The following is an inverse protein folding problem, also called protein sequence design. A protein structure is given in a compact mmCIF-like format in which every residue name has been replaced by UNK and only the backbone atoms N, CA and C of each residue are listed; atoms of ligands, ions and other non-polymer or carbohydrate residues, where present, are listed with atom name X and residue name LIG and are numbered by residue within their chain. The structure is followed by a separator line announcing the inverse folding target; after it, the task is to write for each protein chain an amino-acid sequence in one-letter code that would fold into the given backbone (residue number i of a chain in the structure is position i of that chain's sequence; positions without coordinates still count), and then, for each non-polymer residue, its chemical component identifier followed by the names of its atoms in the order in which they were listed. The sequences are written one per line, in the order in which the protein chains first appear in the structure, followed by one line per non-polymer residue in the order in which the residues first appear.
data_IF_638053283868
#
_entry.id   IF_638053283868
#
_cell.length_a   1.000
_cell.length_b   1.000
_cell.length_c   1.000
_cell.angle_alpha   90.00
_cell.angle_beta   90.00
_cell.angle_gamma   90.00
#
_symmetry.space_group_name_H-M   'P 1'
#
loop_
_entity.id
_entity.type
_entity.pdbx_description
1 polymer ?
#
# COMPACT_ATOMS: atom_id res chain seq x y z
N UNK A 1 -3.71 6.38 22.97
CA UNK A 1 -2.74 5.46 22.85
C UNK A 1 -1.08 6.25 22.15
N UNK A 2 -0.49 5.75 22.53
CA UNK A 2 1.08 6.11 22.16
C UNK A 2 1.50 6.17 20.76
N UNK A 3 1.71 7.27 19.79
CA UNK A 3 1.75 7.26 18.48
C UNK A 3 2.80 5.90 18.22
N UNK A 4 3.63 5.05 18.78
CA UNK A 4 4.40 4.29 18.58
C UNK A 4 3.42 3.15 18.97
N UNK A 5 2.77 2.97 19.66
CA UNK A 5 1.70 1.48 19.56
C UNK A 5 0.63 1.73 18.29
N UNK A 6 0.11 3.03 18.21
CA UNK A 6 -0.69 3.19 16.88
C UNK A 6 0.42 2.53 15.18
N UNK A 7 1.53 3.22 15.68
CA UNK A 7 2.12 2.60 14.65
C UNK A 7 2.35 0.91 14.40
N UNK A 8 2.27 0.58 15.21
CA UNK A 8 2.69 -1.31 15.17
C UNK A 8 1.33 -1.67 14.74
N UNK A 9 -0.29 -1.31 15.33
CA UNK A 9 -1.51 -1.34 14.62
C UNK A 9 -1.88 -1.13 13.01
N UNK A 10 -1.28 -0.33 12.83
CA UNK A 10 -1.31 0.03 11.36
C UNK A 10 -0.09 -0.76 10.61
N UNK A 11 0.70 -1.13 10.83
CA UNK A 11 1.98 -1.72 10.54
C UNK A 11 1.36 -3.13 10.10
N UNK A 12 0.70 -3.97 11.41
CA UNK A 12 0.05 -5.46 11.58
C UNK A 12 -0.99 -5.47 10.51
N UNK A 13 -1.85 -4.28 10.65
CA UNK A 13 -2.56 -4.26 9.09
C UNK A 13 -2.06 -4.14 7.83
N UNK A 14 -1.32 -3.37 7.88
CA UNK A 14 -0.49 -3.28 6.21
C UNK A 14 -0.02 -5.05 6.01
N UNK A 15 1.07 -5.44 6.83
CA UNK A 15 1.06 -6.98 6.79
C UNK A 15 -0.07 -7.73 6.55
N UNK A 16 -0.74 -7.83 7.12
CA UNK A 16 -2.37 -8.84 6.96
C UNK A 16 -2.81 -8.28 5.17
N UNK A 17 -2.81 -7.34 4.77
CA UNK A 17 -3.47 -6.96 3.56
C UNK A 17 -2.50 -6.97 2.60
N UNK A 18 -1.09 -7.49 2.75
CA UNK A 18 -0.17 -8.17 1.64
C UNK A 18 -0.60 -9.26 1.98
N UNK A 19 -0.70 -10.38 2.82
CA UNK A 19 -0.92 -11.16 3.08
C UNK A 19 -2.14 -11.70 2.06
N UNK A 20 -3.01 -10.68 2.12
CA UNK A 20 -4.64 -11.25 1.29
C UNK A 20 -4.09 -11.08 -0.27
N UNK A 21 -2.96 -9.93 -0.37
CA UNK A 21 -2.77 -9.95 -2.00
C UNK A 21 -1.93 -11.51 -2.47
N UNK A 22 -1.64 -11.76 -1.32
CA UNK A 22 -0.49 -13.43 -2.26
C UNK A 22 -1.92 -14.01 -1.93
N UNK A 23 -2.96 -14.07 -1.02
CA UNK A 23 -3.67 -15.11 -0.67
C UNK A 23 -4.78 -15.43 -2.41
N UNK A 24 -4.99 -14.13 -2.75
CA UNK A 24 -5.33 -14.04 -3.94
C UNK A 24 -4.97 -14.50 -5.10
N UNK A 25 -3.55 -14.28 -4.99
CA UNK A 25 -2.67 -15.22 -6.35
C UNK A 25 -2.97 -16.69 -6.66
N UNK A 26 -2.54 -17.14 -7.92
CA UNK A 26 -2.88 -18.37 -8.20
C UNK A 26 -1.61 -19.07 -8.15
N UNK A 27 -0.63 -18.93 -7.45
CA UNK A 27 0.68 -19.37 -7.79
C UNK A 27 1.09 -20.38 -5.89
N UNK A 28 1.95 -21.02 -6.37
CA UNK A 28 2.15 -22.09 -4.33
C UNK A 28 3.14 -20.95 -4.24
N UNK A 29 3.98 -20.40 -4.63
CA UNK A 29 4.46 -19.40 -3.68
C UNK A 29 4.19 -18.27 -2.73
N UNK A 30 3.48 -17.74 -3.59
CA UNK A 30 2.32 -16.48 -3.00
C UNK A 30 1.47 -17.28 -1.86
N UNK A 31 0.45 -18.52 -2.04
CA UNK A 31 0.16 -19.30 -0.68
C UNK A 31 0.79 -19.23 0.71
N UNK A 32 2.43 -20.07 0.34
CA UNK A 32 3.05 -20.36 0.96
C UNK A 32 3.38 -18.55 2.14
N UNK A 33 3.77 -17.58 1.34
CA UNK A 33 3.96 -16.20 1.78
C UNK A 33 2.59 -15.59 2.63
N UNK A 34 1.51 -15.70 1.91
CA UNK A 34 -0.07 -15.79 2.35
C UNK A 34 0.05 -16.03 3.64
N UNK A 35 0.39 -17.15 4.46
CA UNK A 35 0.31 -18.06 5.73
C UNK A 35 1.45 -17.61 6.67
N UNK A 36 2.67 -17.00 5.61
CA UNK A 36 3.97 -15.98 6.94
C UNK A 36 3.58 -14.64 7.20
N UNK A 37 2.38 -14.00 6.08
CA UNK A 37 2.20 -13.15 6.17
C UNK A 37 0.80 -12.75 7.14
N UNK A 38 -0.18 -13.95 7.40
CA UNK A 38 -1.03 -13.88 8.58
C UNK A 38 -0.75 -14.06 10.12
N UNK A 39 0.65 -15.43 9.83
CA UNK A 39 0.78 -15.50 11.23
C UNK A 39 1.40 -14.52 12.19
N UNK A 40 1.93 -13.37 11.19
CA UNK A 40 2.80 -12.45 11.34
C UNK A 40 2.13 -11.38 12.12
N UNK A 41 1.17 -10.94 11.13
CA UNK A 41 0.48 -9.74 11.72
C UNK A 41 -0.80 -10.08 12.62
N UNK A 42 -0.76 -11.45 13.26
CA UNK A 42 -1.04 -12.52 14.37
C UNK A 42 -0.49 -11.69 15.50
N UNK A 43 0.98 -12.42 15.34
CA UNK A 43 1.81 -12.36 16.25
C UNK A 43 2.32 -10.62 16.66
N UNK A 44 2.39 -9.65 15.64
CA UNK A 44 2.85 -8.41 16.25
C UNK A 44 1.66 -7.62 16.80
N UNK A 45 0.30 -8.21 16.75
CA UNK A 45 -1.06 -8.07 17.66
C UNK A 45 -0.55 -8.53 19.22
N UNK A 46 -0.07 -9.84 19.30
CA UNK A 46 -0.49 -10.36 20.72
C UNK A 46 1.28 -9.47 21.25
N UNK A 47 1.81 -9.31 20.11
CA UNK A 47 3.39 -8.45 20.90
C UNK A 47 2.69 -6.86 21.55
N UNK A 48 2.08 -5.98 20.74
CA UNK A 48 1.44 -4.72 21.10
C UNK A 48 0.44 -5.09 22.13
N UNK A 49 -0.34 -6.17 22.44
CA UNK A 49 -0.88 -6.35 24.14
C UNK A 49 -0.26 -6.80 24.91
N UNK A 50 0.47 -7.55 24.72
CA UNK A 50 1.58 -7.58 25.84
C UNK A 50 2.81 -6.66 26.19
N UNK A 51 3.04 -5.77 25.62
CA UNK A 51 3.13 -4.27 25.73
C UNK A 51 2.29 -3.50 26.65
N UNK A 52 1.15 -3.27 26.00
CA UNK A 52 -0.20 -2.79 26.69
C UNK A 52 0.07 -3.44 27.96
N UNK A 53 0.04 -4.84 28.48
CA UNK A 53 -0.43 -5.15 29.35
C UNK A 53 1.21 -5.59 30.58
N UNK A 54 2.28 -4.80 30.45
CA UNK A 54 3.54 -4.77 30.92
C UNK A 54 4.02 -6.15 30.60
N UNK A 55 3.63 -6.75 29.74
CA UNK A 55 4.25 -8.67 29.85
C UNK A 55 5.72 -8.68 29.32
N UNK A 56 6.55 -8.75 30.20
CA UNK A 56 8.16 -8.48 30.04
C UNK A 56 8.39 -9.85 29.72
N UNK A 57 9.07 -10.23 28.22
CA UNK A 57 9.87 -11.05 27.87
C UNK A 57 11.48 -10.38 28.51
N UNK A 58 12.02 -11.28 28.97
CA UNK A 58 13.52 -10.83 29.71
C UNK A 58 14.29 -11.08 28.17
N UNK A 59 15.73 -10.42 28.39
CA UNK A 59 16.37 -10.32 27.24
C UNK A 59 17.05 -12.09 26.97
N UNK A 60 16.58 -12.92 27.73
CA UNK A 60 17.18 -14.14 27.24
C UNK A 60 15.89 -15.17 27.03
N UNK A 61 14.72 -14.77 26.99
CA UNK A 61 13.66 -15.50 26.93
C UNK A 61 12.40 -14.46 25.75
N UNK A 62 12.82 -14.95 24.40
CA UNK A 62 11.47 -14.65 23.77
C UNK A 62 10.48 -15.43 24.07
N UNK A 63 9.08 -14.59 24.02
CA UNK A 63 8.28 -15.84 24.34
C UNK A 63 8.15 -16.44 23.14
N UNK A 64 7.51 -18.04 23.20
CA UNK A 64 6.91 -18.68 21.59
C UNK A 64 5.43 -18.24 21.62
N UNK A 65 5.16 -18.03 20.28
CA UNK A 65 3.61 -17.75 19.97
C UNK A 65 2.57 -17.95 21.10
N UNK A 66 2.66 -19.57 21.37
CA UNK A 66 1.97 -20.03 22.38
C UNK A 66 1.97 -19.65 23.81
N UNK A 67 3.40 -19.34 24.20
CA UNK A 67 3.49 -19.18 26.03
C UNK A 67 3.13 -17.62 25.62
N UNK A 68 2.94 -16.99 24.67
CA UNK A 68 3.04 -15.23 24.93
C UNK A 68 1.30 -15.33 24.47
N UNK A 69 0.64 -15.79 24.21
CA UNK A 69 -1.08 -16.48 24.07
C UNK A 69 -1.09 -16.90 25.43
N UNK A 70 -0.72 -17.66 25.91
CA UNK A 70 -0.85 -18.12 27.63
C UNK A 70 -0.68 -16.84 28.56
N UNK A 71 0.57 -16.12 28.41
CA UNK A 71 1.08 -15.37 28.92
C UNK A 71 -0.56 -14.24 28.73
N UNK A 72 -0.78 -13.77 27.69
CA UNK A 72 -1.97 -12.81 28.03
C UNK A 72 -3.10 -12.88 28.47
N UNK A 73 -3.55 -14.17 28.34
CA UNK A 73 -5.05 -14.53 28.93
C UNK A 73 -4.45 -14.60 30.16
N UNK A 74 -3.34 -15.26 30.73
CA UNK A 74 -3.47 -14.49 32.13
C UNK A 74 -3.72 -13.23 33.08
N UNK A 75 -3.53 -12.62 32.19
CA UNK A 75 -4.04 -11.09 32.41
C UNK A 75 -5.42 -10.36 32.22
N UNK A 76 -6.12 -11.68 32.13
CA UNK A 76 -7.43 -11.79 31.76
C UNK A 76 -8.23 -10.97 30.46
N UNK A 77 -7.34 -10.90 29.79
CA UNK A 77 -7.31 -10.85 28.05
C UNK A 77 -7.98 -11.65 27.71
N UNK A 78 -9.35 -11.47 26.88
CA UNK A 78 -10.00 -12.79 25.69
C UNK A 78 -9.64 -12.52 24.66
N UNK A 79 -8.80 -13.44 24.53
CA UNK A 79 -8.02 -14.24 22.75
C UNK A 79 -9.06 -14.58 22.14
N UNK A 80 -10.00 -14.17 21.20
CA UNK A 80 -11.06 -15.18 20.15
C UNK A 80 -9.81 -15.88 19.51
N UNK A 81 -10.80 -16.79 19.10
CA UNK A 81 -10.16 -18.23 17.96
C UNK A 81 -8.89 -18.77 17.82
N UNK A 82 -8.99 -19.07 19.27
CA UNK A 82 -7.51 -19.45 19.80
C UNK A 82 -6.75 -20.82 19.14
N UNK A 83 -7.79 -22.09 18.98
CA UNK A 83 -7.60 -23.31 17.88
C UNK A 83 -7.40 -22.69 16.48
N UNK A 84 -7.86 -21.90 15.79
CA UNK A 84 -7.38 -21.55 14.54
C UNK A 84 -6.16 -20.66 14.77
N UNK A 85 -5.78 -19.64 15.81
CA UNK A 85 -4.48 -19.31 15.39
C UNK A 85 -3.59 -20.14 16.09
N UNK A 86 -3.50 -21.10 16.27
CA UNK A 86 -2.88 -21.83 16.84
C UNK A 86 -2.75 -22.92 15.61
N UNK A 87 -3.94 -23.53 15.11
CA UNK A 87 -4.04 -23.96 13.61
C UNK A 87 -2.88 -23.26 12.52
N UNK A 88 -2.83 -22.38 12.31
CA UNK A 88 -2.37 -20.92 11.66
C UNK A 88 -0.46 -20.80 11.91
N UNK A 89 -0.32 -20.85 13.11
CA UNK A 89 1.32 -20.89 13.48
C UNK A 89 1.34 -21.92 13.40
N UNK A 90 1.06 -23.11 13.58
CA UNK A 90 1.76 -25.17 13.51
C UNK A 90 1.38 -24.72 11.78
N UNK A 91 0.73 -24.73 10.75
CA UNK A 91 0.75 -24.57 9.50
C UNK A 91 1.87 -23.52 9.19
N UNK A 92 2.06 -22.20 9.61
CA UNK A 92 3.40 -21.46 9.04
C UNK A 92 4.11 -22.24 9.59
N UNK A 93 4.79 -23.00 10.53
CA UNK A 93 6.50 -23.41 11.41
C UNK A 93 6.40 -24.88 10.23
N UNK A 94 5.27 -25.54 9.57
CA UNK A 94 5.42 -26.58 8.44
C UNK A 94 5.86 -26.09 7.30
N UNK A 95 5.18 -24.56 6.76
CA UNK A 95 5.35 -24.14 5.19
C UNK A 95 6.98 -23.34 5.31
N UNK A 96 7.51 -23.16 6.41
CA UNK A 96 8.33 -22.53 7.35
C UNK A 96 9.98 -24.02 6.91
N UNK A 97 9.58 -25.19 7.55
CA UNK A 97 10.97 -25.99 7.79
C UNK A 97 10.61 -27.10 7.43
N UNK A 98 9.70 -27.41 6.53
CA UNK A 98 9.04 -28.74 5.72
C UNK A 98 8.98 -28.42 4.57
N UNK A 99 8.57 -27.01 3.85
CA UNK A 99 8.42 -26.49 2.47
C UNK A 99 7.00 -27.59 2.36
N UNK A 100 6.19 -27.48 3.32
CA UNK A 100 4.39 -27.62 2.71
C UNK A 100 3.77 -26.56 2.04
N UNK A 101 3.28 -26.80 1.19
CA UNK A 101 2.90 -25.63 0.14
C UNK A 101 1.28 -26.61 0.81
N UNK A 102 0.47 -24.65 1.43
CA UNK A 102 -0.93 -24.82 1.65
C UNK A 102 -1.96 -25.04 0.92
N UNK A 103 -3.39 -25.70 0.57
CA UNK A 103 -4.44 -25.46 -0.31
C UNK A 103 -4.63 -23.91 -0.08
N UNK A 104 -5.14 -23.93 -1.56
CA UNK A 104 -5.87 -22.29 -2.14
C UNK A 104 -7.07 -21.80 -0.78
N UNK A 105 -7.39 -23.09 -0.36
CA UNK A 105 -9.19 -23.51 0.55
C UNK A 105 -8.91 -23.23 1.97
N UNK A 106 -7.47 -23.46 2.56
CA UNK A 106 -7.01 -23.50 3.82
C UNK A 106 -6.69 -21.91 3.62
N UNK A 107 -5.82 -21.75 2.94
CA UNK A 107 -5.14 -19.99 2.81
C UNK A 107 -6.17 -19.18 3.09
N UNK A 108 -8.07 -19.20 2.14
CA UNK A 108 -8.82 -18.61 1.71
C UNK A 108 -9.49 -18.55 3.40
N UNK A 109 -9.23 -19.66 3.80
CA UNK A 109 -9.79 -19.75 5.24
C UNK A 109 -9.19 -19.14 6.57
N UNK A 110 -8.27 -19.22 6.36
CA UNK A 110 -6.72 -18.37 7.22
C UNK A 110 -7.32 -17.07 7.12
N UNK A 111 -7.29 -16.52 5.85
CA UNK A 111 -7.53 -15.24 5.96
C UNK A 111 -8.78 -14.56 6.01
N UNK A 112 -10.16 -15.36 6.39
CA UNK A 112 -11.34 -15.09 6.96
C UNK A 112 -11.05 -14.95 9.05
N UNK A 113 -10.38 -15.98 9.14
CA UNK A 113 -9.94 -16.10 10.39
C UNK A 113 -9.20 -14.99 11.35
N UNK A 114 -8.09 -14.40 10.58
CA UNK A 114 -7.09 -13.63 11.09
C UNK A 114 -7.95 -12.44 10.77
N UNK A 115 -8.60 -11.81 9.77
CA UNK A 115 -9.68 -10.80 9.23
C UNK A 115 -10.17 -10.52 11.11
N UNK A 116 -11.19 -11.25 11.26
CA UNK A 116 -12.01 -11.69 12.30
C UNK A 116 -11.14 -11.18 13.89
N UNK A 117 -9.99 -12.63 13.59
CA UNK A 117 -9.52 -12.12 14.93
C UNK A 117 -8.94 -10.66 15.11
N UNK A 118 -8.24 -9.93 13.94
CA UNK A 118 -7.95 -8.56 13.66
C UNK A 118 -8.82 -7.50 14.55
N UNK A 119 -9.57 -7.90 13.83
CA UNK A 119 -10.90 -6.81 14.05
C UNK A 119 -11.71 -6.76 15.38
N UNK A 120 -11.66 -7.91 16.01
CA UNK A 120 -12.31 -8.20 17.03
C UNK A 120 -11.56 -7.40 18.22
N UNK A 121 -10.38 -8.29 18.25
CA UNK A 121 -9.11 -8.03 19.38
C UNK A 121 -8.84 -6.66 19.27
N UNK A 122 -8.63 -6.23 17.92
CA UNK A 122 -8.11 -4.24 17.84
C UNK A 122 -9.28 -3.67 18.46
N UNK A 123 -10.34 -3.94 18.40
CA UNK A 123 -11.78 -3.41 18.33
C UNK A 123 -11.73 -3.32 20.06
N UNK A 124 -11.59 -4.89 21.41
CA UNK A 124 -11.73 -4.75 22.40
C UNK A 124 -10.72 -3.82 23.08
N UNK A 125 -9.19 -3.89 22.48
CA UNK A 125 -8.17 -3.94 23.20
C UNK A 125 -7.86 -2.74 23.00
N UNK A 126 -7.82 -1.85 21.76
CA UNK A 126 -7.42 -0.70 21.41
C UNK A 126 -8.66 0.49 21.21
N UNK A 127 -10.07 -0.31 21.11
CA UNK A 127 -11.02 0.67 21.00
C UNK A 127 -11.39 1.47 19.93
N UNK A 128 -10.86 0.66 18.61
CA UNK A 128 -10.76 1.20 17.55
C UNK A 128 -10.70 0.26 16.54
N UNK A 129 -12.04 0.49 15.41
CA UNK A 129 -11.96 -0.26 14.39
C UNK A 129 -10.94 -0.48 13.51
N UNK A 130 -10.61 -1.90 13.28
CA UNK A 130 -9.66 -2.13 12.13
C UNK A 130 -10.00 -0.98 10.64
N UNK A 131 -10.42 -0.45 10.40
CA UNK A 131 -11.46 0.12 9.25
C UNK A 131 -10.63 1.95 9.62
N UNK A 132 -10.59 1.73 10.98
CA UNK A 132 -10.38 3.06 11.58
C UNK A 132 -8.25 3.31 11.41
N UNK A 133 -8.13 2.46 11.18
CA UNK A 133 -6.55 2.52 11.24
C UNK A 133 -5.91 2.61 9.66
N UNK A 134 -5.74 3.99 10.01
CA UNK A 134 -4.88 4.49 9.05
C UNK A 134 -3.83 4.30 8.19
N UNK A 135 -3.56 3.86 7.11
CA UNK A 135 -2.75 3.34 6.73
C UNK A 135 -1.48 4.31 5.93
N UNK A 136 -2.30 5.68 5.98
CA UNK A 136 -1.98 7.08 5.53
C UNK A 136 -0.24 7.41 6.39
N UNK A 137 -1.19 6.88 7.47
CA UNK A 137 0.14 7.25 8.98
C UNK A 137 1.73 6.44 8.31
N UNK A 138 1.69 5.44 7.76
CA UNK A 138 2.88 4.92 7.13
C UNK A 138 3.53 6.01 6.12
N UNK A 139 2.89 6.42 5.34
CA UNK A 139 3.53 7.55 4.59
C UNK A 139 4.51 8.40 5.27
N UNK A 140 5.78 8.52 4.69
CA UNK A 140 6.90 9.44 5.44
C UNK A 140 6.54 10.77 4.77
N UNK A 141 6.07 10.93 3.66
CA UNK A 141 6.07 12.34 2.86
C UNK A 141 5.02 13.00 4.37
N UNK A 142 5.67 14.35 4.55
CA UNK A 142 3.78 15.00 4.69
C UNK A 142 2.94 15.30 3.82
N UNK A 143 3.27 15.78 3.09
CA UNK A 143 2.18 16.51 2.07
C UNK A 143 1.40 14.93 1.91
N UNK A 144 1.86 13.96 0.88
CA UNK A 144 1.11 12.67 0.46
C UNK A 144 0.66 12.17 1.85
N UNK A 145 0.44 12.20 3.08
CA UNK A 145 0.17 11.90 4.62
C UNK A 145 -0.60 12.41 4.45
N UNK A 146 -0.64 14.17 4.46
CA UNK A 146 -1.84 15.21 4.71
C UNK A 146 -3.26 14.87 3.71
N UNK A 147 -2.56 15.09 2.38
CA UNK A 147 -3.98 14.80 1.30
C UNK A 147 -4.76 12.99 1.84
N UNK A 148 -3.72 12.25 1.87
CA UNK A 148 -4.36 10.68 1.54
C UNK A 148 -5.24 10.59 3.44
N UNK A 149 -4.75 11.44 4.41
CA UNK A 149 -5.64 11.71 5.43
C UNK A 149 -6.86 12.07 5.29
N UNK A 150 -6.76 13.47 4.56
CA UNK A 150 -8.25 13.96 4.26
C UNK A 150 -8.92 12.89 3.03
N UNK A 151 -8.80 12.28 2.16
CA UNK A 151 -9.21 11.17 1.34
C UNK A 151 -10.17 10.14 3.07
N UNK A 152 -9.22 9.46 3.72
CA UNK A 152 -9.53 9.10 4.63
C UNK A 152 -11.17 9.42 5.27
N UNK A 153 -10.65 11.16 5.83
CA UNK A 153 -11.73 11.64 6.56
C UNK A 153 -13.07 11.61 5.69
N UNK A 154 -12.77 12.22 4.73
CA UNK A 154 -13.95 11.92 3.56
C UNK A 154 -14.73 10.53 3.24
N UNK A 155 -14.03 9.71 3.11
CA UNK A 155 -14.89 8.38 3.58
C UNK A 155 -15.10 8.16 4.60
N UNK A 156 -15.16 8.41 5.75
CA UNK A 156 -15.64 8.17 7.25
C UNK A 156 -16.72 9.51 6.93
N UNK A 157 -17.15 10.34 6.69
CA UNK A 157 -17.96 11.35 6.27
C UNK A 157 -19.14 10.82 5.73
N UNK A 158 -18.62 9.11 5.08
CA UNK A 158 -19.39 9.04 4.17
C UNK A 158 -19.60 9.68 2.64
N UNK A 159 -18.87 10.46 2.82
CA UNK A 159 -18.61 11.62 1.11
C UNK A 159 -17.39 10.80 -0.11
N UNK A 160 -17.84 9.84 -0.08
CA UNK A 160 -16.97 8.77 -0.87
C UNK A 160 -16.78 8.95 -2.56
N UNK A 161 -17.50 9.81 -2.97
CA UNK A 161 -17.08 10.94 -4.58
C UNK A 161 -16.04 11.78 -4.09
N UNK A 162 -16.09 12.20 -3.10
CA UNK A 162 -15.17 13.52 -3.04
C UNK A 162 -13.47 12.12 -2.13
N UNK A 163 -13.67 11.62 -1.60
CA UNK A 163 -13.00 10.91 -1.06
C UNK A 163 -11.99 10.12 -2.52
N UNK A 164 -12.18 9.91 -3.48
CA UNK A 164 -12.15 9.04 -4.63
C UNK A 164 -11.44 10.28 -5.36
N UNK A 165 -12.03 11.54 -5.25
CA UNK A 165 -11.11 12.43 -5.96
C UNK A 165 -9.82 13.12 -5.08
N UNK A 166 -9.77 12.87 -3.98
CA UNK A 166 -8.77 13.55 -3.41
C UNK A 166 -7.83 12.06 -3.21
N UNK A 167 -8.06 10.51 -3.45
CA UNK A 167 -7.03 9.22 -3.87
C UNK A 167 -6.74 10.25 -5.05
N UNK A 168 -7.30 10.64 -5.88
CA UNK A 168 -6.56 11.26 -7.71
C UNK A 168 -5.60 12.54 -7.50
N UNK A 169 -6.16 13.33 -6.62
CA UNK A 169 -5.60 14.16 -6.14
C UNK A 169 -4.00 13.67 -5.78
N UNK A 170 -3.76 12.80 -4.47
CA UNK A 170 -2.98 12.23 -4.20
C UNK A 170 -1.83 11.23 -5.16
N UNK A 171 -2.61 10.58 -5.78
CA UNK A 171 -1.68 10.10 -6.85
C UNK A 171 -0.90 10.76 -7.93
N UNK A 172 -1.92 11.85 -8.10
CA UNK A 172 -1.58 12.69 -9.30
C UNK A 172 0.29 13.24 -8.67
N UNK A 173 -0.25 14.12 -7.89
CA UNK A 173 0.83 14.53 -6.30
C UNK A 173 2.07 13.92 -6.24
N UNK A 174 1.56 12.18 -6.15
CA UNK A 174 3.05 11.08 -5.92
C UNK A 174 3.65 10.83 -7.26
N UNK A 175 3.15 11.03 -8.40
CA UNK A 175 3.27 10.40 -9.63
C UNK A 175 4.54 11.61 -10.16
N UNK A 176 3.72 12.97 -9.97
CA UNK A 176 4.38 14.21 -11.15
C UNK A 176 5.39 15.03 -9.95
N UNK A 177 4.88 15.32 -8.76
CA UNK A 177 5.55 16.01 -7.93
C UNK A 177 6.70 15.49 -7.21
N UNK A 178 6.48 14.30 -6.66
CA UNK A 178 7.15 14.08 -5.48
C UNK A 178 8.09 12.90 -5.71
N UNK A 179 7.41 11.74 -6.33
CA UNK A 179 8.64 10.61 -6.66
C UNK A 179 9.33 11.14 -8.19
N UNK A 180 8.62 12.02 -8.88
CA UNK A 180 9.47 12.55 -10.24
C UNK A 180 9.57 11.17 -10.87
N UNK A 181 8.34 10.44 -11.16
CA UNK A 181 8.67 9.64 -11.81
C UNK A 181 9.15 9.67 -13.42
N UNK A 182 8.84 10.85 -14.02
CA UNK A 182 9.02 11.37 -14.81
C UNK A 182 10.04 11.76 -15.30
N UNK A 183 11.08 12.29 -14.09
CA UNK A 183 12.43 12.33 -14.53
C UNK A 183 13.10 11.27 -14.33
N UNK A 184 12.71 10.48 -13.44
CA UNK A 184 13.49 8.98 -12.91
C UNK A 184 13.23 7.96 -14.42
N UNK A 185 12.35 7.92 -15.15
CA UNK A 185 11.94 7.27 -16.30
C UNK A 185 12.52 7.77 -17.72
N UNK A 186 12.90 9.25 -17.50
CA UNK A 186 13.89 9.72 -18.48
C UNK A 186 15.22 9.60 -18.36
N UNK A 187 15.51 9.21 -17.18
CA UNK A 187 17.28 8.74 -16.97
C UNK A 187 17.29 7.36 -17.47
N UNK A 188 16.02 5.91 -17.61
CA UNK A 188 15.93 4.47 -17.85
C UNK A 188 15.98 4.83 -19.53
N UNK A 189 15.35 5.76 -19.95
CA UNK A 189 14.71 6.11 -21.52
C UNK A 189 15.97 6.49 -22.00
N UNK A 190 17.15 7.55 -21.34
CA UNK A 190 18.31 7.98 -21.70
C UNK A 190 19.26 6.66 -22.05
N UNK A 191 19.29 5.99 -20.58
CA UNK A 191 20.33 4.27 -20.54
C UNK A 191 20.14 3.46 -21.40
N UNK A 192 18.84 2.94 -21.83
CA UNK A 192 18.28 1.64 -23.22
C UNK A 192 18.17 2.42 -24.40
N UNK A 193 18.83 3.27 -24.37
CA UNK A 193 19.54 4.39 -25.90
C UNK A 193 18.40 4.76 -26.48
N UNK A 194 17.45 5.08 -26.19
CA UNK A 194 16.93 6.43 -26.77
C UNK A 194 17.71 6.82 -27.93
N UNK A 195 18.01 7.02 -29.16
CA UNK A 195 17.94 7.63 -30.02
C UNK A 195 18.63 8.86 -29.67
N UNK A 196 19.41 9.66 -30.13
CA UNK A 196 19.86 11.23 -30.23
C UNK A 196 18.52 11.64 -30.99
N UNK A 197 18.27 11.11 -31.84
CA UNK A 197 17.07 12.00 -32.88
C UNK A 197 15.70 12.34 -31.11
N UNK A 198 15.25 11.09 -30.93
CA UNK A 198 14.07 10.83 -30.21
C UNK A 198 14.18 12.00 -28.89
N UNK A 199 15.83 11.92 -28.18
CA UNK A 199 16.14 12.86 -27.17
C UNK A 199 16.14 14.83 -27.83
N UNK A 200 16.54 14.73 -29.00
CA UNK A 200 16.68 16.16 -29.35
C UNK A 200 14.86 16.98 -29.91
N UNK A 201 13.78 15.79 -30.04
CA UNK A 201 12.74 15.99 -30.58
C UNK A 201 11.93 16.27 -29.24
N UNK A 202 11.80 15.52 -27.99
CA UNK A 202 11.17 15.94 -26.98
C UNK A 202 11.96 16.63 -26.07
N UNK A 203 12.58 17.06 -26.51
CA UNK A 203 13.81 18.57 -25.68
C UNK A 203 12.91 19.62 -25.66
N UNK A 204 12.49 20.47 -24.77
CA UNK A 204 11.67 21.72 -24.16
C UNK A 204 11.96 23.08 -25.16
N UNK A 205 13.46 23.23 -25.72
CA UNK A 205 13.66 23.69 -26.60
C UNK A 205 13.93 23.38 -28.06
N UNK A 206 13.07 22.15 -28.75
CA UNK A 206 13.21 21.83 -30.51
C UNK A 206 12.21 22.29 -31.10
N UNK A 207 11.06 22.63 -30.20
CA UNK A 207 9.92 23.70 -31.36
C UNK A 207 10.67 25.06 -30.99
N UNK A 208 11.19 25.68 -30.58
CA UNK A 208 11.59 26.92 -30.38
C UNK A 208 12.67 26.97 -31.67
N UNK A 209 12.92 26.03 -31.90
CA UNK A 209 14.19 26.08 -33.47
C UNK A 209 13.13 26.95 -34.54
N UNK A 210 11.95 26.30 -34.68
CA UNK A 210 11.00 26.56 -35.59
C UNK A 210 10.30 27.92 -35.52
N UNK A 211 10.48 28.88 -34.47
CA UNK A 211 9.78 30.02 -34.22
C UNK A 211 9.76 30.98 -35.31
N UNK A 212 8.39 31.28 -35.62
CA UNK A 212 8.14 32.17 -36.74
C UNK A 212 7.95 31.65 -38.22
N UNK A 213 8.42 30.49 -38.44
CA UNK A 213 8.13 28.85 -39.46
C UNK A 213 6.59 28.50 -39.34
N UNK A 214 6.05 28.47 -40.61
CA UNK A 214 4.74 28.27 -40.67
C UNK A 214 4.31 26.96 -39.89
N UNK A 215 4.73 25.86 -39.60
CA UNK A 215 4.69 24.69 -38.93
C UNK A 215 5.55 24.62 -37.88
N UNK A 216 5.58 25.83 -36.93
CA UNK A 216 6.33 26.04 -35.19
C UNK A 216 5.09 25.25 -34.42
N UNK A 217 3.66 25.44 -34.81
CA UNK A 217 2.64 24.97 -34.23
C UNK A 217 2.53 23.47 -34.45
N UNK A 218 2.64 22.89 -35.49
CA UNK A 218 2.85 21.10 -35.70
C UNK A 218 4.12 20.56 -34.83
N UNK A 219 5.40 21.48 -35.59
CA UNK A 219 6.83 20.68 -34.25
C UNK A 219 6.40 20.95 -33.10
N UNK A 220 5.65 21.99 -32.40
CA UNK A 220 5.26 22.00 -31.06
C UNK A 220 4.35 20.86 -30.16
N UNK A 221 3.09 20.82 -31.38
CA UNK A 221 1.80 19.80 -30.64
C UNK A 221 2.73 18.22 -31.05
N UNK A 222 3.10 18.11 -32.07
CA UNK A 222 4.17 16.85 -32.24
C UNK A 222 5.20 16.26 -31.13
N UNK A 223 5.79 17.39 -30.96
CA UNK A 223 7.02 17.32 -29.63
C UNK A 223 6.59 17.16 -28.13
N UNK A 224 5.29 17.88 -28.08
CA UNK A 224 4.70 17.06 -27.00
C UNK A 224 4.06 15.95 -27.16
N UNK A 225 3.21 15.84 -27.96
CA UNK A 225 2.87 14.78 -28.25
C UNK A 225 3.86 13.23 -28.03
N UNK A 226 5.14 13.69 -28.54
CA UNK A 226 5.80 12.15 -28.69
C UNK A 226 6.29 12.23 -27.08
N UNK A 227 6.57 13.45 -25.90
CA UNK A 227 6.90 13.52 -24.63
C UNK A 227 6.21 12.58 -24.07
N UNK A 228 4.88 13.22 -24.25
CA UNK A 228 3.66 12.51 -23.39
C UNK A 228 3.26 11.13 -23.76
N UNK A 229 3.74 10.36 -24.98
CA UNK A 229 3.25 9.19 -25.11
C UNK A 229 4.76 8.56 -24.44
N UNK A 230 6.00 8.98 -24.77
CA UNK A 230 7.15 8.61 -24.02
C UNK A 230 6.94 8.80 -22.39
N UNK A 231 6.31 9.38 -21.53
CA UNK A 231 5.79 9.57 -20.56
C UNK A 231 4.90 8.42 -19.92
N UNK A 232 3.75 7.96 -20.87
CA UNK A 232 2.89 6.99 -20.71
C UNK A 232 3.36 5.92 -20.80
N UNK A 233 3.94 5.56 -21.38
CA UNK A 233 4.75 4.39 -22.28
C UNK A 233 5.74 3.82 -20.80
N UNK A 234 6.42 4.95 -20.23
CA UNK A 234 7.33 4.83 -19.03
C UNK A 234 6.55 4.52 -17.95
N UNK A 235 5.66 5.67 -17.80
CA UNK A 235 4.87 5.21 -16.47
C UNK A 235 4.25 4.33 -16.03
N UNK A 236 4.01 3.49 -16.92
CA UNK A 236 3.04 2.42 -16.95
C UNK A 236 4.05 1.29 -16.70
N UNK A 237 5.38 1.49 -16.43
CA UNK A 237 6.73 0.52 -16.44
C UNK A 237 6.80 0.40 -15.02
N UNK A 238 6.51 1.49 -14.29
CA UNK A 238 6.81 1.59 -12.37
C UNK A 238 5.63 1.62 -11.86
N UNK A 239 4.56 1.19 -12.14
CA UNK A 239 3.53 0.31 -11.49
C UNK A 239 3.90 -0.98 -11.51
N UNK A 240 4.47 -1.34 -12.33
CA UNK A 240 4.66 -2.70 -11.90
C UNK A 240 3.53 -3.48 -11.70
N UNK A 241 2.96 -4.68 -10.64
CA UNK A 241 2.05 -5.32 -10.09
C UNK A 241 0.54 -4.42 -10.29
N UNK A 242 0.61 -3.00 -9.62
CA UNK A 242 -0.56 -2.13 -9.79
C UNK A 242 -1.07 -2.01 -10.86
N UNK A 243 -0.48 -2.05 -11.94
CA UNK A 243 -0.86 -2.20 -13.86
C UNK A 243 -2.58 -2.12 -13.78
N UNK A 244 -3.19 -3.23 -13.21
CA UNK A 244 -4.94 -3.37 -13.20
C UNK A 244 -4.89 -2.74 -12.96
N UNK A 245 -5.34 -2.69 -11.25
CA UNK A 245 -5.47 -1.47 -10.40
C UNK A 245 -5.28 -0.25 -10.71
N UNK A 246 -4.61 0.53 -11.39
CA UNK A 246 -4.47 1.78 -11.83
C UNK A 246 -5.27 1.76 -13.01
N UNK A 247 -5.50 0.78 -13.78
CA UNK A 247 -6.69 0.96 -15.14
C UNK A 247 -7.44 1.15 -14.59
N UNK A 248 -8.43 0.02 -13.40
CA UNK A 248 -9.48 0.11 -12.45
C UNK A 248 -9.80 1.35 -11.98
N UNK A 249 -8.63 2.02 -11.06
CA UNK A 249 -8.67 3.38 -11.02
C UNK A 249 -9.29 4.42 -12.13
N UNK A 250 -8.46 4.55 -12.98
CA UNK A 250 -8.74 5.26 -13.95
C UNK A 250 -10.30 5.44 -14.71
N UNK A 251 -10.99 4.44 -15.09
CA UNK A 251 -11.84 3.97 -15.49
C UNK A 251 -12.92 4.48 -14.23
N UNK A 252 -12.90 4.57 -13.35
CA UNK A 252 -13.46 4.71 -11.77
C UNK A 252 -13.38 6.01 -11.82
N UNK A 253 -12.38 6.94 -11.83
CA UNK A 253 -12.45 8.00 -12.16
C UNK A 253 -13.11 9.15 -13.30
N UNK A 254 -12.98 8.10 -14.37
CA UNK A 254 -13.75 8.76 -15.61
C UNK A 254 -15.28 8.43 -15.59
N UNK A 255 -16.03 7.45 -15.16
CA UNK A 255 -17.27 7.02 -14.95
C UNK A 255 -18.10 7.83 -13.74
N UNK A 256 -17.24 8.45 -13.18
CA UNK A 256 -17.59 8.71 -11.82
C UNK A 256 -18.79 9.32 -11.38
N UNK A 257 -19.15 9.80 -12.09
CA UNK A 257 -20.91 10.62 -12.22
C UNK A 257 -22.08 9.54 -12.75
N UNK A 258 -21.49 8.38 -13.19
CA UNK A 258 -22.56 7.71 -13.85
C UNK A 258 -22.34 6.48 -12.11
N UNK A 259 -21.99 6.30 -11.15
CA UNK A 259 -21.96 5.19 -10.59
C UNK A 259 -23.15 5.21 -8.97
N UNK A 260 -23.56 4.22 -9.54
CA UNK A 260 -24.09 3.94 -8.18
C UNK A 260 -23.89 4.61 -6.75
N UNK A 261 -25.00 5.26 -6.38
CA UNK A 261 -24.67 5.45 -4.49
C UNK A 261 -24.12 4.09 -3.94
N UNK A 262 -24.98 3.23 -3.90
CA UNK A 262 -24.62 2.01 -2.92
C UNK A 262 -23.47 1.75 -3.51
N UNK A 263 -22.49 1.56 -4.43
CA UNK A 263 -21.59 0.91 -4.69
C UNK A 263 -20.54 1.97 -3.84
N UNK A 264 -20.38 3.08 -4.35
CA UNK A 264 -19.32 4.18 -4.24
C UNK A 264 -18.56 4.02 -2.65
N UNK A 265 -19.20 3.31 -1.74
CA UNK A 265 -18.48 2.79 -0.54
C UNK A 265 -17.62 1.89 -0.96
N UNK A 266 -17.63 0.93 -1.49
CA UNK A 266 -16.74 -0.28 -2.42
C UNK A 266 -15.61 0.18 -3.07
N UNK A 267 -15.96 1.69 -4.43
CA UNK A 267 -15.53 2.40 -4.75
C UNK A 267 -14.39 2.88 -3.94
N UNK A 268 -14.63 3.89 -3.10
CA UNK A 268 -13.63 4.83 -2.29
C UNK A 268 -12.79 3.71 -1.78
N UNK A 269 -13.20 2.52 -1.07
CA UNK A 269 -12.36 1.77 -0.18
C UNK A 269 -11.44 1.44 -0.84
N UNK A 270 -11.49 0.50 -2.66
CA UNK A 270 -10.57 0.42 -3.41
C UNK A 270 -9.30 1.31 -3.73
N UNK A 271 -10.07 2.62 -3.96
CA UNK A 271 -9.48 4.19 -4.35
C UNK A 271 -8.54 4.23 -3.35
N UNK A 272 -8.32 4.37 -1.97
CA UNK A 272 -7.52 4.75 -0.59
C UNK A 272 -7.03 3.25 -0.74
N UNK A 273 -6.76 1.91 -0.75
CA UNK A 273 -5.74 1.40 -0.30
C UNK A 273 -4.71 1.06 -1.82
N UNK A 274 -5.66 1.12 -2.78
CA UNK A 274 -4.56 1.50 -4.06
C UNK A 274 -3.61 2.53 -4.21
N UNK A 275 -4.20 4.13 -3.86
CA UNK A 275 -3.06 4.37 -3.75
C UNK A 275 -2.43 4.52 -2.49
N UNK A 276 -3.02 4.46 -1.28
CA UNK A 276 -1.82 4.35 -0.39
C UNK A 276 -0.73 3.38 -0.70
N UNK A 277 -1.12 1.89 -1.20
CA UNK A 277 -0.45 1.06 -1.26
C UNK A 277 0.79 1.15 -2.48
N UNK A 278 0.07 1.76 -3.51
CA UNK A 278 1.20 2.28 -4.33
C UNK A 278 2.17 3.14 -4.06
N UNK A 279 1.88 4.52 -3.11
CA UNK A 279 2.77 5.60 -2.15
C UNK A 279 3.51 4.84 -1.26
N UNK A 280 2.83 3.67 -0.71
CA UNK A 280 4.25 3.16 0.23
C UNK A 280 5.44 2.36 -0.45
N UNK A 281 4.93 1.49 -1.87
CA UNK A 281 6.01 1.10 -2.71
C UNK A 281 6.84 1.68 -2.92
N UNK A 282 6.36 2.57 -3.58
CA UNK A 282 7.38 4.18 -4.34
C UNK A 282 7.97 4.56 -3.16
N UNK A 283 7.55 4.65 -1.97
CA UNK A 283 8.50 5.03 -0.71
C UNK A 283 10.03 4.39 -0.35
N UNK A 284 9.05 2.61 -0.36
CA UNK A 284 10.24 1.54 -0.14
C UNK A 284 11.41 1.39 -1.04
N UNK A 285 11.01 1.60 -2.59
CA UNK A 285 11.78 1.86 -3.57
C UNK A 285 12.73 2.80 -3.74
N UNK A 286 12.75 4.16 -2.73
CA UNK A 286 13.40 4.95 -2.47
C UNK A 286 13.21 6.03 -3.16
N UNK A 287 11.64 5.74 -3.82
CA UNK A 287 11.46 7.00 -5.20
C UNK A 287 10.66 7.94 -4.29
N UNK A 288 9.89 7.95 -2.97
CA UNK A 288 9.60 9.41 -2.67
C UNK A 288 10.33 8.97 -1.19
N UNK A 289 10.93 10.40 -0.59
CA UNK A 289 11.84 10.49 0.20
C UNK A 289 11.41 11.52 1.02
N UNK A 290 11.47 11.38 2.51
CA UNK A 290 10.91 12.00 3.69
C UNK A 290 11.39 13.87 3.20
N UNK A 291 10.15 14.43 3.54
CA UNK A 291 10.67 15.94 3.28
C UNK A 291 11.96 16.39 3.50
N UNK A 292 12.69 15.73 4.59
CA UNK A 292 13.50 16.16 5.43
C UNK A 292 14.60 16.13 4.58
N UNK A 293 14.57 17.62 3.62
CA UNK A 293 15.75 18.40 3.61
C UNK A 293 16.49 18.59 4.95
N UNK A 294 17.61 17.94 5.30
CA UNK A 294 18.64 18.47 6.25
C UNK A 294 18.82 19.59 5.55
N UNK A 295 18.72 20.49 5.98
CA UNK A 295 19.99 21.76 6.13
C UNK A 295 21.17 21.46 6.58
N UNK A 296 21.90 21.09 6.05
CA UNK A 296 23.56 20.46 6.36
C UNK A 296 24.02 21.78 5.48
N UNK A 297 23.86 23.02 6.06
CA UNK A 297 25.11 23.73 6.31
C UNK A 297 26.37 23.26 6.87
#
# INVERSE_FOLDING_TARGET
MAKSELRKLVLAKSVFLHGCIHANAKDEVSRMLAIHHFDFAVEMILRCIATKYNIVSSSRQEFHFKDLWNEIVRKDVKLPLKSRMFELHDVRNLVQHAGVIPSFEDVMMFKGYVETFLEDIIKREFDISFDELSLAQLIENVELRRVMRRAEELFKEGNYKKCILECDKALIKATFDIADIFGKAGMLTGYFGAGDELKNVISKGYAEKYKGKEFYALAKDLSKAILQVAQAATGMQFLDEFRVRFLEFRELINNLEVIREEELKEKARFSLNFVTELILKWQEEGMIRSSVKEASS
#
